data_IF_498086412121
#
_entry.id   IF_498086412121
#
_cell.length_a   1.000
_cell.length_b   1.000
_cell.length_c   1.000
_cell.angle_alpha   90.00
_cell.angle_beta   90.00
_cell.angle_gamma   90.00
#
_symmetry.space_group_name_H-M   'P 1'
#
loop_
_entity.id
_entity.type
_entity.pdbx_description
1 polymer ?
#
# COMPACT_ATOMS: atom_id res chain seq x y z
N UNK A 1 0.71 6.84 -8.98
CA UNK A 1 0.73 7.41 -7.62
C UNK A 1 1.07 8.93 -7.98
N UNK A 2 0.92 10.16 -7.26
CA UNK A 2 0.72 11.64 -7.24
C UNK A 2 2.21 11.64 -6.15
N UNK A 3 2.79 12.49 -6.20
CA UNK A 3 4.30 13.03 -5.52
C UNK A 3 3.79 11.98 -3.49
N UNK A 4 3.81 10.59 -3.40
CA UNK A 4 3.46 10.34 -2.35
C UNK A 4 5.44 10.22 -2.28
N UNK A 5 5.68 10.60 -0.91
CA UNK A 5 7.05 10.38 -0.64
C UNK A 5 7.17 8.95 0.20
N UNK A 6 7.48 7.96 0.02
CA UNK A 6 8.10 6.74 1.08
C UNK A 6 8.87 7.55 1.96
N UNK A 7 8.97 7.11 3.61
CA UNK A 7 10.40 6.86 4.58
C UNK A 7 10.40 5.11 4.00
N UNK A 8 11.87 4.74 4.10
CA UNK A 8 12.00 3.78 3.80
C UNK A 8 13.13 3.42 5.24
N UNK A 9 12.97 2.71 6.36
CA UNK A 9 13.56 2.89 7.34
C UNK A 9 14.44 1.30 6.88
N UNK A 10 15.61 1.34 7.73
CA UNK A 10 16.97 0.29 7.45
C UNK A 10 15.87 -0.61 8.01
N UNK A 11 15.86 -2.23 7.03
CA UNK A 11 15.28 -3.32 7.45
C UNK A 11 13.60 -3.28 6.79
N UNK A 12 13.08 -2.09 6.21
CA UNK A 12 11.66 -2.04 5.89
C UNK A 12 12.36 -2.50 4.21
N UNK A 13 11.09 -3.39 3.54
CA UNK A 13 11.37 -3.16 1.87
C UNK A 13 10.82 -1.95 1.19
N UNK A 14 12.05 -1.42 0.08
CA UNK A 14 11.38 -0.11 -0.42
C UNK A 14 10.61 -0.82 -1.50
N UNK A 15 9.35 -0.12 -1.64
CA UNK A 15 8.65 -0.18 -2.88
C UNK A 15 9.63 -0.20 -4.37
N UNK A 16 9.43 -1.39 -5.10
CA UNK A 16 10.35 -1.46 -6.58
C UNK A 16 9.32 -1.96 -7.41
N UNK A 17 9.96 -2.67 -8.42
CA UNK A 17 9.14 -3.07 -9.57
C UNK A 17 7.75 -3.43 -9.52
N UNK A 18 7.40 -4.78 -8.28
CA UNK A 18 7.00 -5.68 -7.60
C UNK A 18 5.58 -5.23 -7.31
N UNK A 19 5.75 -3.79 -6.23
CA UNK A 19 5.33 -2.66 -5.66
C UNK A 19 4.12 -2.44 -6.30
N UNK A 20 5.18 -2.49 -7.64
CA UNK A 20 4.23 -1.07 -9.10
C UNK A 20 3.78 -2.05 -9.67
N UNK A 21 3.71 -3.19 -9.95
CA UNK A 21 3.14 -4.60 -10.55
C UNK A 21 1.64 -4.49 -9.82
N UNK A 22 1.60 -4.62 -8.44
CA UNK A 22 0.43 -5.14 -7.67
C UNK A 22 -0.09 -3.74 -7.59
N UNK A 23 0.04 -2.81 -7.66
CA UNK A 23 -0.41 -1.21 -7.85
C UNK A 23 -1.15 -1.24 -8.84
N UNK A 24 -0.54 -1.43 -10.38
CA UNK A 24 -1.25 -2.12 -11.16
C UNK A 24 -2.53 -2.66 -11.27
N UNK A 25 -2.28 -3.98 -10.54
CA UNK A 25 -3.24 -4.81 -10.70
C UNK A 25 -4.61 -4.18 -9.45
N UNK A 26 -3.83 -3.78 -8.57
CA UNK A 26 -5.04 -3.14 -8.11
C UNK A 26 -5.70 -2.03 -8.59
N UNK A 27 -5.16 -1.13 -9.04
CA UNK A 27 -6.04 -0.36 -10.21
C UNK A 27 -6.99 -0.86 -11.16
N UNK A 28 -6.56 -1.90 -11.97
CA UNK A 28 -7.49 -2.36 -12.06
C UNK A 28 -8.83 -3.12 -11.64
N UNK A 29 -8.60 -3.61 -10.56
CA UNK A 29 -9.95 -4.22 -9.62
C UNK A 29 -11.09 -3.14 -9.54
N UNK A 30 -12.24 -3.56 -9.35
CA UNK A 30 -13.39 -2.89 -9.38
C UNK A 30 -13.85 -2.64 -7.86
N UNK A 31 -12.71 -1.95 -7.33
CA UNK A 31 -13.43 -1.71 -5.94
C UNK A 31 -13.95 -0.72 -5.68
N UNK A 32 -15.74 -0.98 -4.70
CA UNK A 32 -16.31 -0.04 -4.49
C UNK A 32 -16.23 0.96 -3.99
N UNK A 33 -16.78 1.76 -3.49
CA UNK A 33 -16.45 3.38 -3.05
C UNK A 33 -16.78 2.93 -1.27
N UNK A 34 -15.81 3.35 -0.27
CA UNK A 34 -15.79 2.50 0.97
C UNK A 34 -15.09 1.22 0.85
N UNK A 35 -15.13 0.61 0.16
CA UNK A 35 -14.28 -0.96 0.30
C UNK A 35 -13.54 -0.99 1.31
N UNK A 36 -13.69 -2.28 2.19
CA UNK A 36 -13.09 -2.48 3.56
C UNK A 36 -11.65 -3.09 2.63
N UNK A 37 -10.54 -2.70 2.89
CA UNK A 37 -9.43 -3.29 2.45
C UNK A 37 -8.15 -3.92 3.65
N UNK A 38 -7.44 -4.64 3.25
CA UNK A 38 -6.35 -5.12 3.94
C UNK A 38 -5.17 -5.27 3.57
N UNK A 39 -4.05 -4.60 3.66
CA UNK A 39 -2.45 -4.94 3.07
C UNK A 39 -1.96 -5.12 4.15
N UNK A 40 -1.73 -6.30 3.81
CA UNK A 40 -0.45 -7.60 4.44
C UNK A 40 0.98 -7.48 4.45
N UNK A 41 1.50 -7.04 5.49
CA UNK A 41 3.27 -6.83 4.92
C UNK A 41 3.32 -5.56 4.24
N UNK A 42 2.45 -4.50 4.75
CA UNK A 42 2.87 -3.39 4.32
C UNK A 42 3.43 -2.39 4.28
N UNK A 43 4.42 -3.00 4.95
CA UNK A 43 6.45 -2.11 4.66
C UNK A 43 5.99 -0.61 4.43
N UNK A 44 6.28 0.15 3.62
CA UNK A 44 6.25 1.09 3.14
C UNK A 44 4.79 1.95 3.77
N UNK A 45 3.83 0.96 3.44
CA UNK A 45 2.74 1.37 3.13
C UNK A 45 1.95 2.17 1.87
N UNK A 46 2.87 1.41 0.66
CA UNK A 46 2.62 2.01 -0.81
C UNK A 46 1.32 1.16 -1.40
N UNK A 47 0.80 -0.10 -1.44
CA UNK A 47 -0.31 -0.31 -1.86
C UNK A 47 -1.53 0.13 -1.15
N UNK A 48 -1.62 -0.19 0.58
CA UNK A 48 -2.17 0.65 1.34
C UNK A 48 -2.57 2.13 1.11
N UNK A 49 -1.76 3.01 0.84
CA UNK A 49 -2.46 4.36 -0.14
C UNK A 49 -2.80 4.40 -0.98
N UNK A 50 -2.14 3.69 -1.55
CA UNK A 50 -2.92 3.07 -3.02
C UNK A 50 -4.33 2.98 -3.29
N UNK A 51 -4.76 2.16 -2.39
CA UNK A 51 -6.06 1.42 -2.09
C UNK A 51 -7.34 2.84 -1.06
N UNK A 52 -6.21 3.62 -0.30
CA UNK A 52 -7.10 4.87 -0.07
C UNK A 52 -7.18 5.60 -0.73
N UNK A 53 -6.30 5.97 -1.63
CA UNK A 53 -6.58 7.21 -2.47
C UNK A 53 -7.50 6.24 -3.15
N UNK A 54 -8.16 5.33 -3.81
CA UNK A 54 -9.14 4.61 -4.15
C UNK A 54 -10.44 5.49 -3.45
N UNK A 55 -10.64 5.36 -2.66
CA UNK A 55 -11.71 5.94 -1.69
C UNK A 55 -12.17 4.95 -0.74
N UNK A 56 -11.04 3.84 -0.65
CA UNK A 56 -10.79 2.70 0.37
C UNK A 56 -10.83 3.11 1.82
N UNK A 57 -11.28 2.29 2.73
CA UNK A 57 -11.11 2.17 4.20
C UNK A 57 -9.64 0.81 4.21
N UNK A 58 -8.80 1.72 4.61
CA UNK A 58 -7.74 0.07 4.50
C UNK A 58 -7.72 0.23 5.80
N UNK A 59 -7.08 -0.71 6.74
CA UNK A 59 -6.40 -1.41 7.43
C UNK A 59 -4.79 -1.81 6.95
N UNK A 60 -3.67 -1.12 7.28
CA UNK A 60 -2.39 -2.07 6.82
C UNK A 60 -2.09 -2.90 7.86
N UNK A 61 -1.33 -3.73 7.97
CA UNK A 61 -0.90 -4.62 9.33
C UNK A 61 0.54 -4.74 8.40
N UNK A 62 1.92 -5.28 9.73
CA UNK A 62 3.00 -5.49 9.37
C UNK A 62 3.70 -6.12 10.67
N UNK A 63 4.18 -7.58 10.29
CA UNK A 63 5.08 -7.53 11.52
C UNK A 63 6.20 -6.84 12.12
N UNK A 64 6.61 -6.12 11.17
CA UNK A 64 7.90 -5.58 11.28
C UNK A 64 7.42 -4.01 12.57
N UNK A 65 8.17 -3.96 13.55
CA UNK A 65 7.64 -2.53 14.32
C UNK A 65 8.56 -1.12 13.42
N UNK A 66 9.30 -1.31 12.48
CA UNK A 66 9.75 -0.35 11.74
C UNK A 66 8.73 0.10 10.87
N UNK A 67 7.97 -0.95 10.05
CA UNK A 67 6.49 -0.83 9.05
C UNK A 67 5.19 -0.30 9.58
N UNK A 68 4.98 0.34 10.67
CA UNK A 68 4.09 0.88 11.15
C UNK A 68 4.22 1.92 12.57
#
# INVERSE_FOLDING_TARGET
MGSVNFMVLPGVYAPQEDTALLAGALSDEPLPPGAAVLDVGTGTGALALAAALRGGRVTAVDVSWRAV
#
